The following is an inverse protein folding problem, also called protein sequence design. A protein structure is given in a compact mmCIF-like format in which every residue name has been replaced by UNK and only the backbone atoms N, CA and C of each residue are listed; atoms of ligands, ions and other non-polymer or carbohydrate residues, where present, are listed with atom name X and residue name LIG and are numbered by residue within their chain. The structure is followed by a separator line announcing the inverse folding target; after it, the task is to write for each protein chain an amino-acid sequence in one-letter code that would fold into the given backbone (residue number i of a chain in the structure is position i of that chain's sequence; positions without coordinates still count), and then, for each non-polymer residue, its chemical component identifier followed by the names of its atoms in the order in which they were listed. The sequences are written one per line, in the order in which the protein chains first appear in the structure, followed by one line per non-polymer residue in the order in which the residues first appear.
data_IF_607962342578
#
_entry.id   IF_607962342578
#
_cell.length_a   1.000
_cell.length_b   1.000
_cell.length_c   1.000
_cell.angle_alpha   90.00
_cell.angle_beta   90.00
_cell.angle_gamma   90.00
#
_symmetry.space_group_name_H-M   'P 1'
#
loop_
_entity.id
_entity.type
_entity.pdbx_description
1 polymer ?
#
# COMPACT_ATOMS: atom_id res chain seq x y z
N UNK A 1 -15.30 23.66 40.17
CA UNK A 1 -16.34 22.95 39.84
C UNK A 1 -16.42 21.95 39.53
N UNK A 2 -16.70 21.00 40.09
CA UNK A 2 -16.33 19.52 40.17
C UNK A 2 -17.13 19.29 39.07
N UNK A 3 -17.02 19.08 37.78
CA UNK A 3 -17.77 18.50 36.65
C UNK A 3 -18.59 16.92 37.19
N UNK A 4 -19.85 16.81 37.50
CA UNK A 4 -20.16 15.53 37.36
C UNK A 4 -19.89 14.40 36.54
N UNK A 5 -19.89 13.79 37.10
CA UNK A 5 -19.10 12.46 36.18
C UNK A 5 -20.04 12.15 35.27
N UNK A 6 -19.60 11.54 34.28
CA UNK A 6 -19.45 11.13 33.02
C UNK A 6 -20.21 9.45 32.66
N UNK A 7 -21.66 9.51 32.57
CA UNK A 7 -22.61 8.40 32.94
C UNK A 7 -21.72 7.38 31.76
N UNK A 8 -21.47 5.93 31.85
CA UNK A 8 -21.28 5.44 31.09
C UNK A 8 -21.87 4.42 30.63
N UNK A 9 -22.47 3.66 29.69
CA UNK A 9 -22.80 2.28 29.11
C UNK A 9 -21.80 0.88 29.10
N UNK A 10 -21.35 0.43 29.87
CA UNK A 10 -20.27 -0.63 29.42
C UNK A 10 -21.33 -1.93 29.15
N UNK A 11 -20.97 -2.01 27.77
CA UNK A 11 -21.55 -3.74 27.57
C UNK A 11 -20.63 -4.65 27.27
N UNK A 12 -20.55 -5.62 27.35
CA UNK A 12 -19.42 -6.77 27.71
C UNK A 12 -20.05 -8.43 28.25
N UNK A 13 -19.77 -9.45 27.33
CA UNK A 13 -20.34 -10.51 27.74
C UNK A 13 -19.55 -11.63 28.90
N UNK A 14 -18.58 -11.29 28.81
CA UNK A 14 -16.97 -11.48 29.48
C UNK A 14 -17.31 -10.69 31.04
N UNK A 15 -17.95 -11.15 31.88
CA UNK A 15 -18.09 -10.62 33.51
C UNK A 15 -17.02 -10.46 34.08
N UNK A 16 -15.49 -11.11 33.86
CA UNK A 16 -14.41 -10.26 34.66
C UNK A 16 -13.75 -9.32 33.97
N UNK A 17 -13.60 -9.53 32.57
CA UNK A 17 -13.41 -8.13 31.67
C UNK A 17 -14.29 -6.84 31.77
N UNK A 18 -15.30 -7.03 32.09
CA UNK A 18 -16.19 -5.95 32.50
C UNK A 18 -16.27 -5.38 33.60
N UNK A 19 -15.83 -6.59 34.44
CA UNK A 19 -15.49 -5.73 36.02
C UNK A 19 -14.42 -5.23 36.67
N UNK A 20 -13.56 -5.51 35.77
CA UNK A 20 -11.88 -4.96 35.71
C UNK A 20 -11.93 -3.71 34.90
N UNK A 21 -12.62 -3.58 33.75
CA UNK A 21 -12.97 -2.13 33.20
C UNK A 21 -13.59 -1.14 33.87
N UNK A 22 -14.76 -1.75 33.96
CA UNK A 22 -15.99 -1.22 34.89
C UNK A 22 -14.93 -0.21 36.03
N UNK A 23 -14.15 -0.78 36.88
CA UNK A 23 -13.36 -0.33 37.87
C UNK A 23 -12.39 0.61 37.68
N UNK A 24 -11.83 0.23 36.40
CA UNK A 24 -10.52 0.84 35.59
C UNK A 24 -11.37 2.57 35.14
N UNK A 25 -12.12 2.53 34.88
CA UNK A 25 -12.91 3.79 34.68
C UNK A 25 -13.58 4.64 35.42
N UNK A 26 -14.38 3.74 36.34
CA UNK A 26 -14.28 4.62 37.90
C UNK A 26 -13.42 5.46 38.67
N UNK A 27 -12.48 4.98 38.52
CA UNK A 27 -10.88 5.51 38.75
C UNK A 27 -10.99 6.41 38.54
N UNK A 28 -11.18 7.08 37.02
CA UNK A 28 -10.93 7.73 36.30
C UNK A 28 -12.13 8.82 36.10
N UNK A 29 -13.58 8.64 37.17
CA UNK A 29 -14.18 9.79 37.45
C UNK A 29 -15.54 9.48 36.64
N UNK A 30 -15.30 7.93 35.85
CA UNK A 30 -17.26 7.57 35.07
C UNK A 30 -17.56 7.43 36.34
N UNK A 31 -19.13 7.33 36.12
CA UNK A 31 -20.31 6.68 36.61
C UNK A 31 -20.59 5.93 35.49
N UNK A 32 -20.18 4.25 35.79
CA UNK A 32 -19.98 3.59 34.86
C UNK A 32 -21.53 2.55 35.35
N UNK A 33 -22.20 2.25 34.24
CA UNK A 33 -23.21 1.38 34.14
C UNK A 33 -23.08 0.16 33.18
N UNK A 34 -23.32 -1.43 33.83
CA UNK A 34 -22.71 -2.66 33.27
C UNK A 34 -23.94 -3.17 32.51
N UNK A 35 -23.33 -3.88 31.44
CA UNK A 35 -25.04 -4.41 31.07
C UNK A 35 -23.82 -5.77 30.61
N UNK A 36 -24.35 -7.07 30.06
CA UNK A 36 -23.49 -8.55 29.90
C UNK A 36 -24.13 -8.93 28.30
N UNK A 37 -24.81 -7.96 27.64
CA UNK A 37 -25.66 -8.21 26.27
C UNK A 37 -26.49 -6.75 25.98
N UNK A 38 -26.76 -6.88 24.75
CA UNK A 38 -27.12 -5.66 23.82
C UNK A 38 -29.15 -5.52 24.38
N UNK A 39 -29.57 -6.32 24.80
CA UNK A 39 -31.18 -6.74 25.20
C UNK A 39 -30.84 -6.02 27.00
N UNK A 40 -29.87 -6.32 27.39
CA UNK A 40 -29.89 -5.86 29.08
C UNK A 40 -29.63 -4.77 28.66
N UNK A 41 -28.79 -4.05 27.80
CA UNK A 41 -28.10 -2.28 27.45
C UNK A 41 -29.31 -1.69 27.53
N UNK A 42 -30.28 -1.83 26.27
CA UNK A 42 -31.83 -1.66 26.11
C UNK A 42 -32.50 -1.52 27.52
N UNK A 43 -32.24 -2.45 28.12
CA UNK A 43 -33.14 -2.35 29.84
C UNK A 43 -32.43 -1.28 30.62
N UNK A 44 -31.06 -1.08 30.45
CA UNK A 44 -30.44 -0.01 31.33
C UNK A 44 -31.00 1.55 30.79
N UNK A 45 -30.55 1.25 29.28
CA UNK A 45 -31.08 2.88 28.60
C UNK A 45 -32.76 3.28 29.26
N UNK A 46 -33.38 2.56 29.07
CA UNK A 46 -34.67 3.16 29.64
C UNK A 46 -34.91 3.23 31.26
N UNK A 47 -34.02 2.97 31.94
CA UNK A 47 -34.10 3.47 33.34
C UNK A 47 -33.58 4.76 33.93
N UNK A 48 -32.16 4.64 32.92
CA UNK A 48 -31.10 5.22 33.37
C UNK A 48 -31.09 6.68 32.38
N UNK A 49 -31.49 7.95 32.53
CA UNK A 49 -31.93 8.82 31.25
C UNK A 49 -30.23 10.06 31.42
N UNK A 50 -29.59 9.76 32.08
CA UNK A 50 -27.86 10.28 32.13
C UNK A 50 -26.97 9.70 31.32
N UNK A 51 -27.17 8.75 30.96
CA UNK A 51 -26.29 7.82 30.12
C UNK A 51 -25.62 8.39 28.66
N UNK A 52 -24.04 8.99 28.78
CA UNK A 52 -23.38 10.65 27.69
C UNK A 52 -22.90 9.36 26.97
N UNK A 53 -22.31 7.90 27.08
CA UNK A 53 -21.57 7.48 26.02
C UNK A 53 -21.96 5.75 26.45
N UNK A 54 -22.25 4.83 25.03
CA UNK A 54 -21.66 3.21 25.21
C UNK A 54 -20.71 3.26 24.91
N UNK A 55 -20.18 2.30 25.71
CA UNK A 55 -18.60 1.40 25.06
C UNK A 55 -19.50 0.09 25.23
N UNK A 56 -19.04 -0.65 23.92
CA UNK A 56 -20.01 -1.91 23.86
C UNK A 56 -19.39 -2.85 23.04
N UNK A 57 -19.46 -4.68 23.47
CA UNK A 57 -18.54 -5.34 22.75
C UNK A 57 -19.22 -5.56 21.07
N UNK A 58 -18.65 -6.01 20.18
CA UNK A 58 -19.46 -6.16 19.04
C UNK A 58 -20.62 -7.43 19.02
N UNK A 59 -19.54 -8.90 19.85
CA UNK A 59 -20.09 -10.17 20.06
C UNK A 59 -20.57 -10.66 21.36
N UNK A 60 -21.74 -10.50 21.38
CA UNK A 60 -22.51 -11.03 22.25
C UNK A 60 -23.69 -11.82 22.46
N UNK A 61 -24.21 -12.52 23.12
CA UNK A 61 -25.03 -13.60 23.37
C UNK A 61 -26.40 -12.51 23.22
N UNK A 62 -27.44 -13.53 23.22
CA UNK A 62 -28.97 -12.79 22.92
C UNK A 62 -29.12 -11.91 22.07
N UNK A 63 -28.34 -10.22 21.83
CA UNK A 63 -28.06 -9.46 21.04
C UNK A 63 -26.69 -9.01 20.88
N UNK A 64 -26.26 -8.78 20.02
CA UNK A 64 -24.78 -8.21 19.42
C UNK A 64 -24.80 -6.72 19.45
N UNK A 65 -23.80 -6.30 19.40
CA UNK A 65 -23.21 -4.81 19.65
C UNK A 65 -24.14 -4.06 18.59
N UNK A 66 -24.02 -4.96 17.18
CA UNK A 66 -24.28 -4.21 15.95
C UNK A 66 -26.29 -3.84 15.96
N UNK A 67 -26.59 -5.14 16.34
CA UNK A 67 -27.87 -4.76 16.71
C UNK A 67 -28.55 -3.58 17.54
N UNK A 68 -27.56 -3.67 18.74
CA UNK A 68 -27.41 -2.85 19.62
C UNK A 68 -27.61 -1.65 19.22
N UNK A 69 -26.65 -1.45 18.67
CA UNK A 69 -26.15 0.35 17.93
C UNK A 69 -27.49 0.62 16.69
N UNK A 70 -27.85 -0.16 15.83
CA UNK A 70 -29.38 -0.43 15.30
C UNK A 70 -30.41 0.52 16.02
N UNK A 71 -30.66 -0.54 17.26
CA UNK A 71 -31.43 0.06 18.71
C UNK A 71 -31.60 1.42 18.36
N UNK A 72 -30.11 1.35 19.68
CA UNK A 72 -29.66 2.76 20.22
C UNK A 72 -30.46 4.12 19.03
N UNK A 73 -29.60 3.92 17.52
CA UNK A 73 -29.64 5.14 16.67
C UNK A 73 -31.19 5.27 16.23
N UNK A 74 -32.75 4.32 16.46
CA UNK A 74 -33.93 4.35 16.19
C UNK A 74 -34.56 5.15 17.82
N UNK A 75 -33.51 5.15 18.76
CA UNK A 75 -34.08 5.76 19.78
C UNK A 75 -33.04 7.64 20.02
N UNK A 76 -32.38 7.82 19.39
CA UNK A 76 -31.47 9.06 19.28
C UNK A 76 -29.93 8.79 18.78
N UNK A 77 -29.49 9.88 19.07
CA UNK A 77 -28.05 9.82 18.09
C UNK A 77 -26.81 9.88 19.55
N UNK A 78 -27.56 8.90 20.89
CA UNK A 78 -26.39 8.81 21.74
C UNK A 78 -24.97 8.13 21.41
N UNK A 79 -24.07 8.40 21.39
CA UNK A 79 -22.57 8.05 21.16
C UNK A 79 -22.47 6.51 21.65
N UNK A 80 -21.91 5.75 20.57
CA UNK A 80 -21.43 4.54 20.96
C UNK A 80 -19.93 3.89 20.10
N UNK A 81 -19.44 3.80 21.53
CA UNK A 81 -18.19 3.33 20.72
C UNK A 81 -18.50 1.71 21.09
N UNK A 82 -18.00 1.04 20.06
CA UNK A 82 -17.77 -0.87 19.63
C UNK A 82 -16.11 -0.86 20.14
N UNK A 83 -16.37 -1.80 20.74
CA UNK A 83 -15.11 -2.52 20.65
C UNK A 83 -15.38 -3.68 20.02
N UNK A 84 -13.77 -4.14 19.30
CA UNK A 84 -14.21 -5.31 18.28
C UNK A 84 -12.87 -6.09 18.28
N UNK A 85 -12.88 -7.33 18.36
CA UNK A 85 -12.00 -8.56 18.24
C UNK A 85 -11.51 -8.36 16.68
N UNK A 86 -10.78 -9.23 16.50
CA UNK A 86 -9.82 -9.59 15.43
C UNK A 86 -10.65 -9.84 14.58
N UNK A 87 -11.78 -11.04 15.23
CA UNK A 87 -13.04 -11.96 13.64
C UNK A 87 -13.52 -10.99 13.11
N UNK A 88 -13.89 -9.68 13.84
CA UNK A 88 -15.37 -8.86 13.64
C UNK A 88 -15.23 -7.68 12.36
N UNK A 89 -14.38 -7.92 11.22
CA UNK A 89 -14.11 -7.17 10.51
C UNK A 89 -15.78 -6.65 9.62
N UNK A 90 -16.33 -7.81 9.29
CA UNK A 90 -17.70 -7.52 8.66
C UNK A 90 -18.80 -6.57 9.60
N UNK A 91 -19.00 -6.96 10.47
CA UNK A 91 -19.88 -6.46 11.61
C UNK A 91 -19.10 -4.87 11.84
N UNK A 92 -17.72 -4.70 12.06
CA UNK A 92 -16.96 -3.72 11.98
C UNK A 92 -17.76 -2.44 10.70
N UNK A 93 -17.54 -3.52 9.57
CA UNK A 93 -17.94 -2.10 8.88
C UNK A 93 -19.59 -1.86 8.52
N UNK A 94 -20.45 -3.12 8.88
CA UNK A 94 -21.72 -2.45 8.94
C UNK A 94 -22.32 -1.44 10.31
N UNK A 95 -21.32 -1.89 11.50
CA UNK A 95 -21.70 -0.71 12.40
C UNK A 95 -21.23 0.69 12.19
N UNK A 96 -20.29 0.97 11.59
CA UNK A 96 -19.99 2.08 10.97
C UNK A 96 -20.85 2.62 9.52
N UNK A 97 -21.67 2.12 8.82
CA UNK A 97 -22.67 2.72 8.38
C UNK A 97 -23.77 3.06 8.84
N UNK A 98 -23.71 2.06 10.15
CA UNK A 98 -25.07 2.66 10.87
C UNK A 98 -24.85 3.44 11.90
N UNK A 99 -23.77 4.32 11.75
CA UNK A 99 -23.15 5.65 12.07
C UNK A 99 -22.44 5.33 13.44
N UNK A 100 -21.79 4.40 14.14
CA UNK A 100 -20.87 4.08 15.38
C UNK A 100 -20.19 5.47 15.49
N UNK A 101 -20.15 5.56 16.58
CA UNK A 101 -19.06 7.03 17.11
C UNK A 101 -17.72 6.79 17.45
N UNK A 102 -17.24 5.77 17.45
CA UNK A 102 -16.05 5.14 17.53
C UNK A 102 -15.31 3.67 17.61
N UNK A 103 -14.89 3.01 17.33
CA UNK A 103 -14.39 1.73 17.69
C UNK A 103 -12.96 1.79 18.32
N UNK A 104 -13.00 0.67 19.32
CA UNK A 104 -11.68 0.48 19.46
C UNK A 104 -11.33 -0.87 19.53
N UNK A 105 -10.12 -1.36 19.61
CA UNK A 105 -9.62 -2.72 19.05
C UNK A 105 -9.22 -3.66 20.43
N UNK A 106 -10.03 -4.67 20.78
CA UNK A 106 -9.12 -5.18 22.02
C UNK A 106 -7.89 -6.33 21.13
N UNK A 107 -6.78 -6.18 22.13
CA UNK A 107 -6.77 -5.40 23.43
C UNK A 107 -6.37 -4.23 23.34
N UNK A 108 -6.78 -3.11 24.04
CA UNK A 108 -6.91 -1.84 24.01
C UNK A 108 -6.70 -1.12 25.47
N UNK A 109 -5.51 0.15 25.13
CA UNK A 109 -4.98 0.76 26.29
C UNK A 109 -5.98 1.51 26.61
N UNK A 110 -6.48 1.81 28.39
CA UNK A 110 -7.33 3.05 28.70
C UNK A 110 -6.96 4.29 28.07
N UNK A 111 -5.70 4.86 28.38
CA UNK A 111 -5.39 5.88 27.74
C UNK A 111 -6.25 6.06 25.81
N UNK A 112 -6.31 5.36 25.19
CA UNK A 112 -6.84 5.14 24.06
C UNK A 112 -8.43 5.52 24.17
N UNK A 113 -8.69 4.32 24.98
CA UNK A 113 -10.18 4.74 25.36
C UNK A 113 -10.79 6.14 25.54
N UNK A 114 -10.01 6.76 26.50
CA UNK A 114 -10.03 7.84 27.54
C UNK A 114 -9.81 9.18 26.53
N UNK A 115 -9.17 9.00 25.45
CA UNK A 115 -8.60 9.88 24.16
C UNK A 115 -10.32 9.82 23.71
N UNK A 116 -10.80 8.74 23.03
CA UNK A 116 -11.32 8.36 22.02
C UNK A 116 -13.03 8.97 22.69
N UNK A 117 -13.35 8.86 23.88
CA UNK A 117 -14.24 9.80 24.73
C UNK A 117 -14.18 11.18 24.99
N UNK A 118 -12.85 11.45 24.79
CA UNK A 118 -12.58 13.09 25.01
C UNK A 118 -13.32 13.45 23.64
N UNK A 119 -12.80 12.85 22.83
CA UNK A 119 -12.68 13.27 21.13
C UNK A 119 -14.71 13.21 20.68
N UNK A 120 -15.32 12.72 21.44
CA UNK A 120 -16.81 12.52 21.56
C UNK A 120 -17.45 13.56 22.19
N UNK A 121 -16.79 14.22 22.85
CA UNK A 121 -17.33 15.52 24.16
C UNK A 121 -16.91 16.44 23.74
N UNK A 122 -15.97 16.82 22.99
CA UNK A 122 -14.78 18.03 22.69
C UNK A 122 -15.81 19.15 22.07
N UNK A 123 -16.80 18.69 21.06
CA UNK A 123 -18.03 19.22 20.59
C UNK A 123 -17.02 19.57 19.44
N UNK A 124 -15.92 19.57 19.61
CA UNK A 124 -14.62 19.67 17.77
C UNK A 124 -14.49 18.23 17.17
N UNK A 125 -15.98 17.79 15.98
CA UNK A 125 -16.02 17.26 15.09
C UNK A 125 -14.89 17.08 14.35
N UNK A 126 -13.62 17.74 15.48
CA UNK A 126 -11.90 17.43 14.85
C UNK A 126 -12.26 15.93 14.56
N UNK A 127 -12.38 15.41 13.19
CA UNK A 127 -12.50 14.30 12.52
C UNK A 127 -11.35 13.48 13.10
N UNK A 128 -11.26 12.72 14.05
CA UNK A 128 -10.35 11.09 14.31
C UNK A 128 -10.34 10.56 12.45
N UNK A 129 -10.53 11.16 12.02
CA UNK A 129 -10.15 10.93 10.17
C UNK A 129 -9.09 11.33 10.47
N UNK A 130 -7.98 10.05 10.77
CA UNK A 130 -6.20 10.13 10.01
C UNK A 130 -7.04 10.64 8.98
N UNK A 131 -6.27 11.58 8.30
CA UNK A 131 -6.28 12.17 6.61
C UNK A 131 -5.79 10.62 6.13
N UNK A 132 -6.29 10.21 4.82
CA UNK A 132 -5.91 9.79 3.87
C UNK A 132 -4.21 9.87 3.50
N UNK A 133 -4.25 10.94 3.93
CA UNK A 133 -2.48 11.38 3.66
C UNK A 133 -1.65 10.55 5.12
N UNK A 134 -2.20 10.35 6.16
CA UNK A 134 -1.47 10.07 7.91
C UNK A 134 -0.86 8.42 7.46
N UNK A 135 -0.54 7.67 6.37
CA UNK A 135 -0.85 6.45 6.49
C UNK A 135 -0.10 5.91 5.27
N UNK A 136 1.06 5.00 5.51
CA UNK A 136 1.44 4.13 3.77
C UNK A 136 0.76 3.19 3.60
N UNK A 137 0.50 2.17 2.66
CA UNK A 137 -0.19 0.89 2.94
C UNK A 137 0.91 -0.30 2.43
N UNK A 138 0.75 -1.09 3.01
CA UNK A 138 1.28 -2.50 2.68
C UNK A 138 0.66 -3.26 1.92
N UNK A 139 1.11 -4.21 1.19
CA UNK A 139 -0.16 -5.56 0.28
C UNK A 139 0.04 -6.89 1.54
N UNK A 140 -1.39 -6.96 1.85
CA UNK A 140 -1.24 -8.23 3.14
C UNK A 140 -0.27 -9.27 2.94
N UNK A 141 0.27 -9.57 1.52
CA UNK A 141 0.88 -10.75 1.23
C UNK A 141 2.03 -10.13 1.35
N UNK A 142 2.77 -8.60 1.15
CA UNK A 142 3.95 -8.58 1.26
C UNK A 142 3.91 -8.00 3.06
N UNK A 143 3.57 -8.38 3.77
CA UNK A 143 3.20 -7.98 5.13
C UNK A 143 4.51 -9.04 5.80
N UNK A 144 5.85 -8.64 6.22
CA UNK A 144 6.61 -8.94 7.20
C UNK A 144 6.57 -8.14 8.65
N UNK A 145 6.62 -9.34 9.51
CA UNK A 145 6.51 -9.10 10.79
C UNK A 145 7.87 -9.95 11.31
N UNK A 146 8.19 -9.57 12.44
CA UNK A 146 9.16 -10.43 13.45
C UNK A 146 7.88 -11.34 14.43
N UNK A 147 8.67 -11.61 15.40
CA UNK A 147 7.83 -12.60 16.93
C UNK A 147 7.06 -11.57 17.48
N UNK A 148 7.60 -10.47 17.19
CA UNK A 148 6.67 -9.04 18.08
C UNK A 148 6.75 -8.10 17.20
N UNK A 149 5.69 -7.31 17.15
CA UNK A 149 5.29 -6.15 15.89
C UNK A 149 5.94 -4.92 16.85
N UNK A 150 6.86 -4.34 15.99
CA UNK A 150 7.33 -2.80 15.78
C UNK A 150 6.46 -1.79 16.03
N UNK A 151 5.40 -1.84 15.48
CA UNK A 151 4.50 -0.72 15.06
C UNK A 151 3.13 -1.45 15.11
N UNK A 152 2.19 -0.26 15.27
CA UNK A 152 1.03 -0.29 15.18
C UNK A 152 0.16 -0.67 13.72
N UNK A 153 -0.77 -1.70 13.39
CA UNK A 153 -1.18 -2.00 12.37
C UNK A 153 -2.41 -1.46 12.13
N UNK A 154 -3.13 -1.14 11.02
CA UNK A 154 -3.95 -0.71 10.86
C UNK A 154 -4.92 -1.16 9.98
N UNK A 155 -6.28 -1.14 9.70
CA UNK A 155 -6.72 -1.84 8.50
C UNK A 155 -7.91 -0.26 8.05
N UNK A 156 -8.08 -0.23 7.11
CA UNK A 156 -8.72 1.24 6.02
C UNK A 156 -10.63 0.27 5.67
N UNK A 157 -11.61 0.83 6.63
CA UNK A 157 -12.37 0.98 6.87
C UNK A 157 -13.46 1.40 5.62
N UNK A 158 -13.02 2.35 5.42
CA UNK A 158 -14.03 3.71 4.87
C UNK A 158 -12.64 4.77 4.24
N UNK A 159 -13.48 5.51 3.56
CA UNK A 159 -11.98 6.43 3.22
C UNK A 159 -11.04 7.57 3.86
N UNK A 160 -11.89 7.94 4.80
CA UNK A 160 -10.92 8.57 6.23
C UNK A 160 -11.00 7.75 7.41
N UNK A 161 -11.60 6.53 7.45
CA UNK A 161 -11.20 5.31 8.92
C UNK A 161 -10.52 4.76 8.98
N UNK A 162 -9.43 4.89 9.25
CA UNK A 162 -8.67 3.40 10.13
C UNK A 162 -8.70 3.27 11.49
N UNK A 163 -8.85 1.65 11.90
CA UNK A 163 -9.26 1.22 12.58
C UNK A 163 -7.73 0.34 12.57
N UNK A 164 -6.90 0.36 14.31
CA UNK A 164 -5.96 -0.41 14.48
C UNK A 164 -5.90 -1.56 14.78
N UNK A 165 -5.63 -2.78 14.49
CA UNK A 165 -5.90 -3.96 14.55
C UNK A 165 -4.86 -5.12 15.23
N UNK A 166 -3.53 -4.12 15.28
CA UNK A 166 -2.84 -4.78 16.05
C UNK A 166 -1.64 -3.53 16.92
N UNK A 167 -1.04 -4.09 18.19
CA UNK A 167 -0.65 -2.85 18.99
C UNK A 167 1.13 -3.39 18.06
N UNK A 168 1.94 -2.46 18.52
CA UNK A 168 3.49 -2.49 18.66
C UNK A 168 3.68 -3.41 20.21
N UNK A 169 4.52 -4.31 19.96
CA UNK A 169 4.95 -4.43 21.18
C UNK A 169 4.09 -6.62 20.98
N UNK A 170 2.91 -6.25 20.59
CA UNK A 170 2.04 -7.75 20.14
C UNK A 170 2.71 -8.60 19.56
N UNK A 171 2.46 -9.61 19.41
CA UNK A 171 2.63 -11.10 18.68
C UNK A 171 1.32 -11.14 17.42
N UNK A 172 1.58 -10.41 16.10
CA UNK A 172 0.80 -10.79 15.24
C UNK A 172 0.71 -12.15 14.67
N UNK A 173 -0.23 -12.93 14.94
CA UNK A 173 -0.27 -14.68 14.74
C UNK A 173 -0.59 -14.36 13.00
N UNK A 174 0.10 -15.34 12.43
CA UNK A 174 0.31 -15.32 10.65
C UNK A 174 -0.91 -15.88 10.50
N UNK A 175 -1.83 -16.57 11.15
CA UNK A 175 -3.23 -17.12 11.17
C UNK A 175 -4.14 -15.74 11.14
N UNK A 176 -3.66 -14.84 12.11
CA UNK A 176 -4.78 -13.53 11.92
C UNK A 176 -4.28 -13.11 10.37
N UNK A 177 -3.01 -12.79 9.89
CA UNK A 177 -3.14 -12.19 8.85
C UNK A 177 -3.57 -12.73 7.87
N UNK A 178 -3.75 -14.18 7.39
CA UNK A 178 -4.27 -15.28 6.35
C UNK A 178 -5.93 -14.66 6.68
N UNK A 179 -6.43 -14.28 8.00
CA UNK A 179 -8.11 -14.32 8.33
C UNK A 179 -8.66 -12.96 7.44
N UNK A 180 -7.74 -12.12 7.55
CA UNK A 180 -7.80 -10.42 7.25
C UNK A 180 -7.51 -10.93 5.60
N UNK A 181 -6.84 -11.45 5.46
CA UNK A 181 -6.82 -11.92 3.86
C UNK A 181 -7.88 -12.57 3.19
N UNK A 182 -8.81 -13.83 4.19
CA UNK A 182 -9.58 -14.72 3.43
C UNK A 182 -10.95 -13.49 3.57
N UNK A 183 -11.39 -12.38 4.29
CA UNK A 183 -12.16 -11.22 4.37
C UNK A 183 -12.18 -10.63 2.87
N UNK A 184 -11.16 -10.77 2.42
CA UNK A 184 -10.79 -9.42 1.15
C UNK A 184 -10.19 -8.41 1.99
N UNK A 185 -9.41 -8.11 2.98
CA UNK A 185 -8.49 -7.12 3.25
C UNK A 185 -7.06 -7.39 2.39
N UNK A 186 -6.99 -6.13 1.57
CA UNK A 186 -5.95 -6.42 0.76
C UNK A 186 -4.22 -5.73 0.91
N UNK A 187 -5.11 -4.17 1.96
CA UNK A 187 -3.64 -4.07 2.50
C UNK A 187 -3.95 -3.55 4.04
N UNK A 188 -3.07 -3.54 4.61
CA UNK A 188 -2.43 -3.40 6.43
C UNK A 188 -2.11 -2.07 5.90
N UNK A 189 -1.99 -1.21 6.88
CA UNK A 189 -1.88 0.33 7.01
C UNK A 189 -0.74 0.40 8.21
N UNK A 190 0.23 1.61 7.80
CA UNK A 190 0.88 1.50 9.13
C UNK A 190 0.93 3.27 9.02
N UNK A 191 1.26 3.99 10.02
CA UNK A 191 1.45 5.73 10.06
C UNK A 191 3.10 5.66 9.45
N UNK A 192 2.88 6.79 8.76
CA UNK A 192 3.70 7.23 7.96
C UNK A 192 5.26 7.19 8.88
N UNK A 193 5.30 7.57 9.72
CA UNK A 193 5.81 7.63 11.24
C UNK A 193 6.70 6.87 11.51
N UNK A 194 6.26 5.51 11.36
CA UNK A 194 6.46 4.40 11.09
C UNK A 194 7.20 3.39 9.90
N UNK A 195 6.33 4.05 9.01
CA UNK A 195 6.93 3.38 7.80
C UNK A 195 8.14 3.39 7.03
N UNK A 196 9.08 4.33 8.00
CA UNK A 196 10.45 4.79 7.36
C UNK A 196 11.41 3.68 8.27
N UNK A 197 11.11 3.08 9.42
CA UNK A 197 11.37 2.26 10.55
C UNK A 197 11.40 0.57 9.76
N UNK A 198 10.22 0.78 9.34
CA UNK A 198 9.40 -0.56 9.22
C UNK A 198 10.25 -0.59 7.12
N UNK A 199 10.13 -0.16 6.42
CA UNK A 199 11.11 0.23 5.47
C UNK A 199 12.67 -0.42 5.31
N UNK A 200 13.26 0.19 6.36
CA UNK A 200 14.72 -0.07 6.71
C UNK A 200 14.79 -1.50 7.82
N UNK A 201 14.03 -1.61 8.25
CA UNK A 201 13.46 -3.15 8.76
C UNK A 201 13.83 -4.28 7.68
N UNK A 202 12.65 -3.78 6.70
CA UNK A 202 12.49 -4.33 5.39
C UNK A 202 13.83 -4.83 4.41
N UNK A 203 14.61 -3.70 3.95
CA UNK A 203 15.44 -3.85 3.72
C UNK A 203 16.75 -4.83 3.94
N UNK A 204 16.94 -3.97 5.10
CA UNK A 204 17.89 -5.07 6.37
C UNK A 204 17.61 -6.65 6.29
N UNK A 205 16.76 -7.16 6.40
CA UNK A 205 15.96 -8.57 5.81
C UNK A 205 16.15 -9.18 4.43
N UNK A 206 15.63 -8.61 3.75
CA UNK A 206 16.22 -8.46 2.13
C UNK A 206 17.42 -8.51 1.84
N UNK A 207 18.42 -7.73 2.12
CA UNK A 207 19.90 -8.29 1.88
C UNK A 207 20.03 -9.68 2.56
N UNK A 208 20.14 -10.22 3.69
CA UNK A 208 20.35 -10.90 3.88
C UNK A 208 19.60 -12.54 3.72
N UNK A 209 18.19 -12.32 3.13
CA UNK A 209 17.51 -13.40 2.33
C UNK A 209 18.42 -13.24 1.43
N UNK A 210 18.77 -12.60 0.68
CA UNK A 210 19.18 -12.64 -1.41
C UNK A 210 20.66 -13.35 -0.94
N UNK A 211 21.32 -12.78 0.00
CA UNK A 211 22.48 -13.50 -0.30
C UNK A 211 22.33 -14.73 0.25
N UNK A 212 21.73 -15.48 1.05
CA UNK A 212 21.45 -17.16 1.75
C UNK A 212 20.71 -17.77 0.74
N UNK A 213 21.64 -18.74 0.08
CA UNK A 213 21.52 -19.44 -1.01
C UNK A 213 20.59 -20.60 -0.59
N UNK A 214 20.70 -20.89 1.17
CA UNK A 214 19.69 -22.19 1.44
C UNK A 214 18.56 -21.23 1.37
N UNK A 215 17.97 -20.46 1.21
CA UNK A 215 16.45 -19.80 0.67
C UNK A 215 16.28 -20.10 -0.51
N UNK A 216 14.92 -20.70 -0.75
CA UNK A 216 13.95 -21.39 -2.02
C UNK A 216 14.50 -19.73 -2.62
N UNK A 217 14.81 -19.61 -4.20
CA UNK A 217 14.79 -18.79 -5.05
C UNK A 217 13.63 -17.87 -5.27
N UNK A 218 12.33 -18.70 -5.20
CA UNK A 218 10.84 -17.62 -5.50
C UNK A 218 11.16 -16.89 -3.66
N UNK A 219 11.39 -17.74 -2.63
CA UNK A 219 11.43 -16.50 -1.69
C UNK A 219 12.06 -15.57 -1.39
N UNK A 220 13.40 -15.79 -2.13
CA UNK A 220 14.43 -14.34 -1.99
C UNK A 220 13.66 -13.64 -3.43
N UNK A 221 13.01 -13.77 -4.43
CA UNK A 221 12.20 -13.23 -5.73
C UNK A 221 10.99 -12.48 -5.10
N UNK A 222 10.00 -12.96 -3.72
CA UNK A 222 9.44 -12.48 -3.08
C UNK A 222 9.83 -11.38 -2.44
N UNK A 223 10.38 -11.54 -1.29
CA UNK A 223 11.30 -10.31 -0.78
C UNK A 223 11.57 -9.60 -1.63
N UNK A 224 12.51 -9.73 -2.51
CA UNK A 224 13.04 -8.14 -2.92
C UNK A 224 11.83 -7.50 -3.87
N UNK A 225 10.73 -7.73 -4.35
CA UNK A 225 9.74 -7.33 -4.71
C UNK A 225 8.83 -6.91 -3.92
N UNK A 226 8.80 -7.20 -2.64
CA UNK A 226 8.12 -6.68 -1.29
C UNK A 226 8.98 -5.45 -1.08
N UNK A 227 10.29 -5.61 -1.40
CA UNK A 227 11.19 -4.18 -1.10
C UNK A 227 10.92 -3.38 -1.99
N UNK A 228 10.82 -3.71 -2.89
CA UNK A 228 10.31 -2.56 -4.13
C UNK A 228 9.12 -1.71 -4.07
N UNK A 229 8.09 -2.73 -3.79
CA UNK A 229 6.98 -2.42 -3.64
C UNK A 229 6.64 -1.15 -2.46
N UNK A 230 7.90 -0.96 -1.53
CA UNK A 230 7.58 -0.87 -0.20
C UNK A 230 8.56 0.99 -0.69
N UNK A 231 9.12 0.87 -1.39
CA UNK A 231 10.02 2.03 -1.95
C UNK A 231 9.15 2.49 -2.84
N UNK A 232 8.41 2.12 -3.76
CA UNK A 232 8.03 2.98 -4.69
C UNK A 232 6.36 3.84 -3.37
N UNK A 233 5.83 3.12 -3.02
CA UNK A 233 4.98 3.36 -1.72
C UNK A 233 4.86 4.49 -0.95
N UNK A 234 6.77 4.16 -0.07
CA UNK A 234 7.48 5.80 0.40
C UNK A 234 7.49 6.41 -0.50
N UNK A 235 7.74 6.53 -1.93
CA UNK A 235 8.20 7.72 -2.66
C UNK A 235 6.20 8.42 -3.25
N UNK A 236 5.41 7.18 -3.08
CA UNK A 236 4.03 7.72 -3.68
C UNK A 236 3.45 8.60 -2.64
N UNK A 237 3.28 7.92 -1.51
CA UNK A 237 2.56 8.42 0.03
C UNK A 237 3.48 10.12 0.72
N UNK A 238 5.02 10.47 0.56
CA UNK A 238 6.10 10.97 0.65
C UNK A 238 6.60 11.80 -0.28
N UNK A 239 7.13 12.51 -0.26
CA UNK A 239 7.89 13.15 -0.48
C UNK A 239 9.47 12.33 -1.28
N UNK A 240 9.74 12.25 -2.01
CA UNK A 240 11.00 11.85 -2.34
C UNK A 240 12.46 12.72 -1.70
N UNK A 241 13.13 11.35 -0.75
CA UNK A 241 14.09 11.86 -0.09
C UNK A 241 15.38 10.51 -0.35
N UNK A 242 16.58 11.64 0.25
CA UNK A 242 17.71 10.78 0.32
C UNK A 242 17.48 9.24 0.63
N UNK A 243 16.67 9.12 1.49
CA UNK A 243 16.32 7.82 2.34
C UNK A 243 15.81 6.79 0.99
N UNK A 244 14.73 7.61 0.20
CA UNK A 244 14.10 6.65 -0.84
C UNK A 244 14.98 6.43 -2.08
N UNK A 245 16.10 7.50 -1.73
CA UNK A 245 16.92 6.66 -2.98
C UNK A 245 18.09 5.94 -2.50
N UNK A 246 18.65 6.06 -1.23
CA UNK A 246 19.68 4.86 -1.10
C UNK A 246 18.58 3.68 -0.73
N UNK A 247 17.45 3.62 -0.01
CA UNK A 247 16.64 2.54 -0.19
C UNK A 247 16.47 1.68 -1.27
N UNK A 248 16.49 2.41 -2.65
CA UNK A 248 16.78 2.29 -4.34
C UNK A 248 17.68 1.28 -4.62
N UNK A 249 19.11 1.88 -4.17
CA UNK A 249 20.36 1.70 -4.32
C UNK A 249 20.83 -0.02 -3.81
N UNK A 250 20.14 0.00 -2.33
CA UNK A 250 20.11 -1.10 -1.78
C UNK A 250 19.23 -2.27 -2.42
N UNK A 251 17.92 -1.77 -2.78
CA UNK A 251 16.91 -2.66 -3.27
C UNK A 251 17.84 -2.94 -4.81
N UNK A 252 18.26 -1.99 -5.85
CA UNK A 252 18.96 -2.60 -7.26
C UNK A 252 20.18 -3.67 -6.89
N UNK A 253 21.17 -3.55 -5.92
CA UNK A 253 22.44 -4.47 -5.25
C UNK A 253 21.89 -5.72 -5.35
N UNK A 254 20.50 -5.69 -4.79
CA UNK A 254 19.96 -6.92 -4.05
C UNK A 254 19.07 -7.82 -5.12
N UNK A 255 18.65 -7.30 -6.02
CA UNK A 255 17.93 -7.53 -6.85
C UNK A 255 18.81 -8.11 -8.14
N UNK A 256 20.40 -7.39 -8.06
CA UNK A 256 21.36 -7.87 -9.00
C UNK A 256 21.58 -9.08 -9.23
N UNK A 257 22.33 -9.27 -7.37
CA UNK A 257 22.41 -10.69 -6.52
C UNK A 257 21.75 -11.53 -7.07
N UNK A 258 20.11 -11.62 -7.23
CA UNK A 258 19.24 -12.94 -6.90
C UNK A 258 18.82 -12.82 -8.77
N UNK A 259 19.30 -11.77 -9.81
CA UNK A 259 19.39 -11.89 -10.76
C UNK A 259 20.37 -12.67 -11.89
N UNK A 260 21.65 -12.49 -11.25
CA UNK A 260 22.45 -12.58 -11.52
C UNK A 260 22.80 -14.61 -11.19
N UNK A 261 22.12 -15.01 -10.43
CA UNK A 261 21.54 -16.59 -10.64
C UNK A 261 20.69 -16.85 -11.51
N UNK A 262 20.13 -16.42 -12.06
CA UNK A 262 18.83 -17.08 -13.22
C UNK A 262 19.40 -16.99 -14.48
N UNK A 263 19.30 -17.60 -15.22
CA UNK A 263 19.38 -18.72 -16.96
C UNK A 263 18.15 -18.19 -17.20
N UNK A 264 17.09 -18.05 -16.13
CA UNK A 264 15.55 -17.48 -17.15
C UNK A 264 14.98 -16.78 -16.21
N UNK A 265 15.52 -15.46 -16.70
CA UNK A 265 15.19 -14.30 -15.85
C UNK A 265 13.78 -13.40 -15.72
N UNK A 266 13.02 -13.86 -16.82
CA UNK A 266 11.74 -13.59 -17.26
C UNK A 266 10.54 -14.25 -16.44
N UNK A 267 10.95 -15.57 -16.25
CA UNK A 267 9.90 -16.66 -15.23
C UNK A 267 9.78 -15.83 -13.36
N UNK A 268 11.47 -15.09 -13.24
CA UNK A 268 11.00 -14.28 -11.38
C UNK A 268 10.21 -13.05 -11.43
N UNK A 269 9.96 -12.98 -12.80
CA UNK A 269 9.29 -11.44 -12.98
C UNK A 269 8.03 -11.97 -13.47
N UNK A 270 7.47 -13.07 -13.49
CA UNK A 270 6.08 -13.42 -13.62
C UNK A 270 5.48 -13.09 -12.35
N UNK A 271 6.50 -14.17 -11.28
CA UNK A 271 6.32 -14.25 -9.89
C UNK A 271 5.96 -12.38 -9.19
N UNK A 272 6.51 -11.59 -10.01
CA UNK A 272 6.18 -9.65 -9.50
C UNK A 272 4.81 -9.41 -9.83
N UNK A 273 3.99 -10.10 -10.85
CA UNK A 273 3.16 -9.97 -11.33
C UNK A 273 1.84 -10.39 -10.40
N UNK A 274 1.87 -11.53 -9.44
CA UNK A 274 0.77 -12.27 -8.86
C UNK A 274 -0.27 -11.55 -8.15
N UNK A 275 0.63 -10.60 -7.09
CA UNK A 275 -0.28 -9.94 -5.74
C UNK A 275 0.23 -8.64 -5.86
N UNK A 276 0.40 -7.42 -6.89
CA UNK A 276 1.09 -6.23 -6.35
C UNK A 276 -0.18 -5.48 -6.99
N UNK A 277 -0.78 -4.37 -6.31
CA UNK A 277 -0.73 -2.96 -6.99
C UNK A 277 -0.35 -2.95 -8.30
N UNK A 278 -1.14 -2.43 -9.65
CA UNK A 278 -0.42 -2.16 -10.90
C UNK A 278 0.61 -0.99 -11.18
N UNK A 279 0.45 -0.46 -10.06
CA UNK A 279 1.12 0.48 -10.86
C UNK A 279 2.39 0.39 -10.00
N UNK A 280 2.50 -0.22 -8.76
CA UNK A 280 4.23 -0.86 -7.94
C UNK A 280 4.61 -1.76 -8.57
N UNK A 281 4.06 -3.09 -9.33
CA UNK A 281 4.69 -4.15 -9.76
C UNK A 281 5.21 -3.44 -11.38
N UNK A 282 4.18 -2.84 -11.98
CA UNK A 282 4.98 -1.93 -13.25
C UNK A 282 6.44 -1.50 -12.87
N UNK A 283 6.21 -0.17 -11.98
CA UNK A 283 6.91 0.56 -11.73
C UNK A 283 8.92 -0.25 -11.21
N UNK A 284 8.68 -1.50 -10.31
CA UNK A 284 9.33 -2.29 -9.90
C UNK A 284 9.95 -3.34 -11.07
N UNK A 285 9.30 -3.67 -12.33
CA UNK A 285 9.52 -4.44 -13.34
C UNK A 285 10.16 -3.50 -13.84
N UNK A 286 9.74 -2.56 -14.77
CA UNK A 286 10.58 -1.52 -15.77
C UNK A 286 12.06 -1.01 -15.04
N UNK A 287 12.11 -1.03 -13.59
CA UNK A 287 13.39 -0.87 -13.06
C UNK A 287 14.39 -2.14 -13.43
N UNK A 288 13.73 -3.51 -13.31
CA UNK A 288 14.62 -4.51 -13.23
C UNK A 288 14.86 -4.74 -14.62
N UNK A 289 14.10 -4.65 -16.09
CA UNK A 289 13.98 -4.83 -17.15
C UNK A 289 15.29 -3.95 -17.49
N UNK A 290 14.64 -2.34 -17.02
CA UNK A 290 15.75 -1.22 -17.65
C UNK A 290 17.20 -1.78 -17.36
N UNK A 291 17.29 -2.16 -16.17
CA UNK A 291 19.13 -3.00 -15.36
C UNK A 291 19.52 -3.62 -16.52
N UNK A 292 18.36 -4.74 -16.79
CA UNK A 292 18.72 -5.82 -17.33
C UNK A 292 19.12 -5.70 -19.21
N UNK A 293 18.71 -4.58 -19.57
CA UNK A 293 19.08 -3.95 -21.17
C UNK A 293 19.71 -3.80 -20.99
N UNK A 294 20.53 -2.80 -20.21
CA UNK A 294 21.48 -1.75 -19.98
C UNK A 294 22.42 -2.89 -19.93
N UNK A 295 22.45 -4.06 -18.94
CA UNK A 295 23.56 -4.80 -19.14
C UNK A 295 23.74 -5.71 -20.04
N UNK A 296 22.69 -5.97 -20.88
CA UNK A 296 22.94 -6.38 -22.10
C UNK A 296 23.70 -5.75 -22.89
N UNK A 297 23.56 -4.42 -23.42
CA UNK A 297 24.11 -3.16 -23.97
C UNK A 297 25.16 -3.20 -23.40
N UNK A 298 25.93 -4.06 -22.30
CA UNK A 298 27.59 -3.37 -22.03
C UNK A 298 27.54 -2.48 -21.06
N UNK A 299 26.48 -1.68 -20.19
CA UNK A 299 25.96 -0.50 -19.54
C UNK A 299 26.58 -1.26 -18.00
N UNK A 300 27.65 -1.98 -17.70
CA UNK A 300 27.41 -2.69 -16.51
C UNK A 300 28.51 -1.77 -15.33
N UNK A 301 28.70 -0.07 -15.72
CA UNK A 301 29.13 0.06 -14.84
C UNK A 301 28.53 0.53 -13.61
N UNK A 302 28.77 0.37 -12.01
CA UNK A 302 27.50 0.57 -11.23
C UNK A 302 26.59 1.89 -10.95
N UNK A 303 27.51 2.96 -11.40
CA UNK A 303 27.04 4.19 -11.49
C UNK A 303 25.47 4.55 -12.02
N UNK A 304 26.13 3.54 -13.82
CA UNK A 304 25.22 3.97 -14.59
C UNK A 304 24.38 2.64 -14.81
N UNK A 305 24.08 1.39 -14.53
CA UNK A 305 23.35 0.52 -13.54
C UNK A 305 22.17 1.43 -12.58
N UNK A 306 22.54 2.13 -11.17
CA UNK A 306 21.58 2.67 -10.69
C UNK A 306 21.12 3.87 -10.86
N UNK A 307 21.12 4.56 -12.16
CA UNK A 307 20.81 5.69 -12.80
C UNK A 307 19.46 5.18 -14.19
N UNK A 308 19.97 3.97 -14.21
CA UNK A 308 18.82 2.98 -15.09
C UNK A 308 17.89 2.46 -14.11
N UNK A 309 18.25 1.95 -13.22
CA UNK A 309 17.04 1.56 -12.03
C UNK A 309 16.69 2.45 -11.67
N UNK A 310 17.07 3.85 -11.07
CA UNK A 310 16.56 4.74 -10.61
C UNK A 310 15.27 5.50 -11.50
N UNK A 311 16.12 5.42 -12.61
CA UNK A 311 14.55 5.80 -13.74
C UNK A 311 13.49 5.21 -13.85
N UNK A 312 14.09 4.07 -13.66
CA UNK A 312 12.83 2.45 -14.22
C UNK A 312 11.58 2.51 -12.62
N UNK A 313 12.46 2.53 -11.53
CA UNK A 313 11.97 2.56 -10.30
C UNK A 313 10.95 3.79 -10.32
N UNK A 314 11.33 5.32 -10.59
CA UNK A 314 10.48 6.40 -10.81
C UNK A 314 10.07 7.04 -11.89
N UNK A 315 10.01 6.08 -12.41
CA UNK A 315 9.52 6.77 -13.78
C UNK A 315 8.13 7.46 -13.71
N UNK A 316 7.01 6.82 -13.18
CA UNK A 316 5.72 6.95 -13.41
C UNK A 316 5.32 7.97 -11.93
N UNK A 317 5.96 7.98 -10.76
CA UNK A 317 6.03 8.84 -9.48
C UNK A 317 5.03 9.75 -9.60
N UNK A 318 4.72 10.69 -10.79
CA UNK A 318 4.00 11.71 -11.34
C UNK A 318 2.68 11.16 -11.38
N UNK A 319 2.15 9.66 -11.28
CA UNK A 319 0.81 9.69 -11.24
C UNK A 319 0.61 9.66 -10.10
N UNK A 320 1.16 9.49 -8.53
CA UNK A 320 0.46 10.21 -7.24
C UNK A 320 -0.21 11.50 -7.58
N UNK A 321 -0.46 12.26 -8.19
CA UNK A 321 -0.97 13.24 -8.43
C UNK A 321 -2.08 13.17 -9.46
N UNK A 322 -2.05 12.31 -9.91
CA UNK A 322 -3.51 12.21 -10.70
C UNK A 322 -4.44 11.15 -10.10
N UNK A 323 -5.69 11.43 -10.28
CA UNK A 323 -7.37 10.85 -9.71
C UNK A 323 -6.83 9.12 -10.02
N UNK A 324 -6.80 8.45 -9.26
CA UNK A 324 -7.00 7.19 -9.12
C UNK A 324 -7.79 6.14 -10.19
N UNK A 325 -8.78 7.19 -10.16
CA UNK A 325 -10.00 6.76 -11.23
C UNK A 325 -9.37 6.86 -12.45
N UNK A 326 -8.66 7.32 -13.01
CA UNK A 326 -7.79 7.85 -14.25
C UNK A 326 -7.16 6.57 -14.80
N UNK A 327 -6.56 6.31 -13.37
CA UNK A 327 -5.17 5.82 -13.62
C UNK A 327 -5.93 3.92 -14.19
N UNK A 328 -6.51 3.91 -12.68
CA UNK A 328 -7.57 2.33 -13.13
C UNK A 328 -8.40 2.07 -14.29
N UNK A 329 -8.22 3.58 -15.31
CA UNK A 329 -9.19 3.25 -16.65
C UNK A 329 -8.63 2.76 -17.16
N UNK A 330 -8.41 1.35 -18.29
CA UNK A 330 -8.28 1.66 -19.44
C UNK A 330 -8.08 2.32 -20.45
N UNK A 331 -6.75 2.75 -21.26
CA UNK A 331 -5.92 4.37 -21.88
C UNK A 331 -7.38 4.46 -22.55
N UNK A 332 -7.99 3.42 -23.97
CA UNK A 332 -8.84 3.58 -24.95
C UNK A 332 -10.08 3.91 -24.03
N UNK A 333 -10.27 3.86 -22.94
CA UNK A 333 -11.76 4.55 -22.33
C UNK A 333 -11.76 5.54 -21.68
N UNK A 334 -10.69 6.09 -21.83
CA UNK A 334 -10.69 7.63 -21.26
C UNK A 334 -11.00 8.40 -22.15
N UNK A 335 -11.86 9.65 -21.91
CA UNK A 335 -12.25 10.38 -22.85
C UNK A 335 -11.07 12.00 -22.66
N UNK A 336 -10.50 12.46 -24.08
CA UNK A 336 -9.96 13.64 -24.36
C UNK A 336 -8.88 14.26 -23.19
N UNK A 337 -9.77 14.51 -22.43
CA UNK A 337 -9.39 15.78 -21.11
C UNK A 337 -8.70 14.43 -20.17
N UNK A 338 -9.31 13.31 -19.93
CA UNK A 338 -8.21 12.34 -18.87
C UNK A 338 -7.16 12.24 -19.38
N UNK A 339 -7.36 11.78 -20.79
CA UNK A 339 -6.18 11.25 -21.40
C UNK A 339 -4.59 12.49 -21.86
N UNK A 340 -5.32 13.30 -22.09
CA UNK A 340 -4.38 14.56 -21.22
C UNK A 340 -3.77 14.65 -20.00
N UNK A 341 -4.60 14.46 -19.21
CA UNK A 341 -4.34 14.65 -17.67
C UNK A 341 -3.15 13.56 -17.30
N UNK A 342 -3.45 12.29 -18.33
CA UNK A 342 -2.68 11.13 -17.72
C UNK A 342 -1.74 11.09 -18.22
N UNK A 343 -1.50 12.00 -19.29
CA UNK A 343 0.05 11.86 -20.13
C UNK A 343 0.57 12.81 -19.83
N UNK A 344 0.21 13.52 -18.76
CA UNK A 344 1.25 14.92 -17.37
C UNK A 344 2.40 14.27 -16.76
N UNK A 345 1.70 12.82 -16.21
CA UNK A 345 2.81 12.30 -15.54
C UNK A 345 4.07 11.80 -15.70
N UNK A 346 4.58 12.22 -16.95
CA UNK A 346 5.77 11.79 -17.29
C UNK A 346 6.40 13.73 -16.99
N UNK A 347 6.25 14.63 -16.99
CA UNK A 347 6.35 15.79 -16.70
C UNK A 347 6.62 16.25 -15.25
N UNK A 348 5.60 15.18 -14.85
CA UNK A 348 5.25 15.55 -12.91
C UNK A 348 6.26 14.57 -12.49
N UNK A 349 6.51 13.43 -13.27
CA UNK A 349 7.66 12.73 -12.66
C UNK A 349 8.79 13.03 -12.29
N UNK A 350 9.28 13.85 -13.50
CA UNK A 350 10.63 15.08 -14.05
C UNK A 350 10.62 16.00 -12.87
N UNK A 351 9.44 16.74 -12.78
CA UNK A 351 9.37 17.88 -11.24
C UNK A 351 9.39 17.45 -9.89
N UNK A 352 8.96 16.37 -9.75
CA UNK A 352 9.03 15.57 -8.22
C UNK A 352 10.13 14.87 -8.32
N UNK A 353 11.28 14.41 -8.88
CA UNK A 353 12.32 14.01 -9.15
C UNK A 353 13.30 14.86 -9.07
N UNK A 354 13.65 15.90 -9.63
CA UNK A 354 13.87 17.66 -9.70
C UNK A 354 13.79 17.83 -8.50
N UNK A 355 12.78 18.30 -8.15
CA UNK A 355 12.44 18.66 -6.49
C UNK A 355 13.34 18.27 -5.47
N UNK A 356 13.33 16.97 -5.12
CA UNK A 356 13.93 16.35 -4.42
C UNK A 356 15.84 16.38 -4.08
N UNK A 357 16.30 17.16 -5.49
CA UNK A 357 17.79 17.54 -5.08
C UNK A 357 18.61 16.07 -4.99
N UNK A 358 18.02 15.03 -5.15
CA UNK A 358 18.70 13.62 -4.79
C UNK A 358 19.28 12.76 -5.66
N UNK A 359 18.35 13.41 -7.12
CA UNK A 359 18.32 12.45 -8.30
C UNK A 359 19.06 12.81 -9.10
N UNK A 360 19.99 12.17 -10.11
CA UNK A 360 21.23 13.05 -11.23
C UNK A 360 19.89 13.45 -12.32
N UNK A 361 20.67 14.66 -12.95
CA UNK A 361 19.93 15.39 -13.73
C UNK A 361 19.27 13.96 -15.07
N UNK A 362 20.33 13.62 -15.38
CA UNK A 362 20.41 12.36 -16.44
C UNK A 362 19.09 11.50 -16.00
N UNK A 363 18.70 11.25 -15.47
CA UNK A 363 17.58 9.73 -14.76
C UNK A 363 16.71 11.17 -14.92
N UNK A 364 16.59 12.32 -14.03
CA UNK A 364 15.41 13.34 -14.37
C UNK A 364 14.79 13.22 -16.09
N UNK A 365 15.72 13.74 -16.56
CA UNK A 365 16.27 14.15 -18.46
C UNK A 365 15.13 13.05 -18.94
N UNK A 366 15.73 11.62 -18.25
CA UNK A 366 15.02 10.29 -19.20
C UNK A 366 13.65 10.09 -18.66
N UNK A 367 13.50 10.37 -17.35
CA UNK A 367 11.96 10.24 -16.87
C UNK A 367 11.09 11.21 -17.72
N UNK A 368 11.20 12.47 -18.07
CA UNK A 368 10.50 13.56 -18.30
C UNK A 368 10.78 12.98 -19.97
N UNK A 369 11.38 12.00 -20.67
CA UNK A 369 11.21 11.91 -22.07
C UNK A 369 10.87 10.22 -22.54
N UNK A 370 10.69 9.51 -21.68
CA UNK A 370 10.17 7.76 -21.42
C UNK A 370 9.44 7.98 -22.47
N UNK A 371 7.56 8.46 -23.02
CA UNK A 371 6.93 8.74 -23.76
C UNK A 371 7.30 9.16 -24.95
N UNK A 372 8.46 9.81 -25.22
CA UNK A 372 8.82 10.22 -26.31
C UNK A 372 9.11 9.61 -27.54
N UNK A 373 8.50 9.85 -28.77
CA UNK A 373 8.55 8.57 -29.81
C UNK A 373 9.88 9.48 -30.56
N UNK A 374 10.66 8.68 -31.36
CA UNK A 374 11.64 8.95 -32.21
C UNK A 374 10.89 9.65 -33.25
N UNK A 375 9.83 9.94 -34.19
CA UNK A 375 9.67 10.34 -35.05
C UNK A 375 8.35 11.70 -35.19
N UNK A 376 9.00 12.00 -33.47
CA UNK A 376 8.28 13.16 -33.04
C UNK A 376 6.30 12.97 -32.44
N UNK A 377 5.65 12.03 -32.44
CA UNK A 377 4.77 11.68 -32.60
C UNK A 377 4.36 11.40 -30.78
N UNK A 378 5.49 11.41 -29.90
CA UNK A 378 5.26 11.22 -28.65
C UNK A 378 5.23 12.26 -27.71
N UNK A 379 4.80 12.08 -26.57
CA UNK A 379 4.71 13.37 -26.02
C UNK A 379 5.88 13.30 -24.27
N UNK A 380 6.12 14.67 -23.57
CA UNK A 380 5.20 15.67 -23.58
C UNK A 380 5.54 16.74 -24.82
N UNK A 381 6.84 16.71 -25.51
CA UNK A 381 7.15 17.75 -25.97
C UNK A 381 7.22 17.26 -27.93
N UNK A 382 7.19 16.43 -28.07
CA UNK A 382 7.22 15.66 -29.24
C UNK A 382 8.88 15.71 -29.98
N UNK A 383 9.47 15.33 -29.18
CA UNK A 383 11.26 15.08 -29.78
C UNK A 383 11.62 13.99 -30.76
N UNK A 384 12.33 14.13 -31.32
CA UNK A 384 12.99 13.19 -32.25
C UNK A 384 14.18 12.80 -32.27
N UNK A 385 14.44 11.54 -32.64
CA UNK A 385 15.55 10.69 -32.54
C UNK A 385 16.48 10.95 -31.62
N UNK A 386 17.93 12.21 -32.60
CA UNK A 386 18.66 12.59 -31.72
C UNK A 386 18.36 13.41 -30.42
N UNK A 387 17.43 13.79 -30.17
CA UNK A 387 16.90 14.49 -29.01
C UNK A 387 16.24 13.84 -28.36
N UNK A 388 16.55 12.68 -28.04
CA UNK A 388 15.62 12.06 -27.10
C UNK A 388 17.16 11.16 -26.33
N UNK A 389 17.09 11.15 -25.42
CA UNK A 389 18.47 10.24 -24.55
C UNK A 389 18.54 8.85 -24.67
N UNK A 390 19.34 8.32 -24.52
CA UNK A 390 19.58 6.81 -24.43
C UNK A 390 19.49 6.35 -23.86
N UNK A 391 18.77 6.90 -22.17
CA UNK A 391 18.43 6.34 -21.14
C UNK A 391 16.91 6.45 -21.36
N UNK A 392 16.24 7.75 -21.77
CA UNK A 392 14.94 7.55 -22.42
C UNK A 392 14.71 6.69 -23.30
N UNK A 393 15.69 6.28 -24.03
CA UNK A 393 14.71 5.58 -25.29
C UNK A 393 15.07 3.95 -24.75
N UNK A 394 16.23 3.77 -23.78
CA UNK A 394 16.06 2.16 -22.86
C UNK A 394 14.87 2.18 -22.25
N UNK A 395 14.85 2.96 -21.64
CA UNK A 395 13.52 3.12 -20.57
C UNK A 395 11.81 3.18 -21.06
N UNK A 396 11.79 3.83 -22.08
CA UNK A 396 10.59 3.17 -23.12
C UNK A 396 10.66 2.24 -23.85
N UNK A 397 11.35 1.33 -23.86
CA UNK A 397 11.50 -0.24 -24.57
C UNK A 397 11.44 -0.88 -23.38
N UNK A 398 11.62 -0.52 -21.70
CA UNK A 398 11.52 -1.58 -20.85
C UNK A 398 9.84 -1.32 -20.24
N UNK A 399 9.52 0.06 -20.51
CA UNK A 399 8.27 0.74 -20.20
C UNK A 399 7.13 -0.16 -20.98
N UNK A 400 6.99 0.01 -22.44
CA UNK A 400 6.69 -0.42 -23.21
C UNK A 400 5.94 -2.10 -23.17
N UNK A 401 7.11 -2.87 -22.74
CA UNK A 401 7.06 -4.26 -22.51
C UNK A 401 6.25 -4.80 -21.18
N UNK A 402 6.75 -3.75 -20.08
CA UNK A 402 5.81 -4.10 -18.83
C UNK A 402 4.23 -3.78 -19.31
N UNK A 403 4.09 -2.52 -20.20
CA UNK A 403 2.64 -2.26 -20.37
C UNK A 403 2.14 -3.57 -21.01
N UNK A 404 2.35 -4.79 -21.90
CA UNK A 404 2.49 -5.73 -21.89
C UNK A 404 2.30 -7.15 -21.28
N UNK A 405 3.46 -7.01 -20.84
CA UNK A 405 3.64 -8.65 -19.72
C UNK A 405 3.34 -8.22 -18.09
N UNK A 406 3.13 -6.94 -17.75
CA UNK A 406 2.95 -6.68 -16.50
C UNK A 406 1.13 -6.74 -16.26
N UNK A 407 0.19 -7.10 -15.51
CA UNK A 407 -1.31 -6.77 -14.60
C UNK A 407 -1.64 -5.22 -14.92
N UNK A 408 -2.25 -4.82 -15.72
CA UNK A 408 -2.55 -3.88 -15.33
C UNK A 408 -3.90 -3.40 -16.08
N UNK A 409 -4.87 -1.71 -15.98
CA UNK A 409 -6.16 -2.14 -16.70
C UNK A 409 -6.28 -2.19 -18.22
N UNK A 410 -5.26 -2.07 -18.93
CA UNK A 410 -5.24 -2.70 -20.59
C UNK A 410 -5.09 -4.18 -20.83
N UNK A 411 -4.00 -4.36 -19.71
CA UNK A 411 -3.73 -5.79 -19.66
C UNK A 411 -3.87 -6.46 -18.61
N UNK A 412 -5.34 -6.75 -18.13
CA UNK A 412 -5.59 -7.37 -16.71
C UNK A 412 -5.37 -8.96 -16.48
N UNK A 413 -4.30 -9.74 -17.45
CA UNK A 413 -3.81 -10.75 -17.17
C UNK A 413 -2.46 -10.73 -17.18
N UNK A 414 -2.06 -9.71 -17.71
CA UNK A 414 -0.44 -9.70 -18.08
C UNK A 414 -0.07 -10.84 -19.36
N UNK A 415 0.69 -10.72 -20.15
CA UNK A 415 1.46 -11.43 -21.57
C UNK A 415 2.31 -12.54 -21.21
N UNK A 416 2.84 -13.13 -21.70
CA UNK A 416 4.04 -13.98 -21.42
C UNK A 416 5.03 -12.96 -22.28
N UNK A 417 6.46 -13.02 -22.06
CA UNK A 417 7.67 -12.51 -22.84
C UNK A 417 7.29 -12.34 -24.48
N UNK A 418 6.84 -13.76 -24.45
CA UNK A 418 7.01 -14.13 -26.21
C UNK A 418 5.50 -12.87 -26.72
N UNK A 419 4.83 -13.12 -26.13
CA UNK A 419 3.38 -12.15 -26.09
C UNK A 419 3.56 -10.92 -26.65
N UNK A 420 4.11 -10.60 -25.61
CA UNK A 420 4.47 -8.82 -25.26
C UNK A 420 5.01 -8.20 -25.85
N UNK A 421 6.26 -9.08 -26.55
CA UNK A 421 7.40 -8.96 -27.66
C UNK A 421 6.57 -8.62 -29.05
N UNK A 422 5.58 -9.43 -29.30
CA UNK A 422 4.86 -9.74 -30.56
C UNK A 422 3.91 -8.30 -30.64
N UNK A 423 3.32 -8.05 -29.52
CA UNK A 423 2.37 -7.03 -29.32
C UNK A 423 3.32 -5.71 -29.72
N UNK A 424 4.01 -5.28 -28.83
CA UNK A 424 5.15 -4.15 -29.09
C UNK A 424 5.54 -4.53 -30.53
N UNK A 425 5.98 -5.44 -31.19
CA UNK A 425 6.30 -5.33 -32.91
C UNK A 425 4.84 -5.15 -33.67
N UNK A 426 3.56 -5.19 -33.35
CA UNK A 426 2.36 -5.30 -34.31
C UNK A 426 2.07 -3.59 -33.55
N UNK A 427 2.56 -3.04 -32.37
CA UNK A 427 1.96 -1.57 -32.10
C UNK A 427 2.49 -0.46 -31.60
N UNK A 428 4.24 -0.84 -31.34
CA UNK A 428 5.18 0.24 -31.10
C UNK A 428 5.79 0.04 -32.08
N UNK A 429 6.28 -0.56 -32.51
CA UNK A 429 7.56 -0.74 -33.95
C UNK A 429 8.38 0.42 -34.10
N UNK A 430 7.52 0.98 -34.19
CA UNK A 430 8.31 2.71 -34.97
C UNK A 430 8.19 3.83 -33.90
N UNK A 431 7.56 3.81 -32.75
CA UNK A 431 7.84 4.33 -31.33
C UNK A 431 9.06 4.29 -30.92
N UNK A 432 9.39 3.00 -31.25
CA UNK A 432 10.45 2.34 -30.27
C UNK A 432 12.33 2.23 -30.60
N UNK A 433 13.24 2.69 -30.08
CA UNK A 433 14.58 2.71 -30.55
C UNK A 433 14.82 0.79 -31.12
N UNK A 434 15.04 0.97 -32.58
CA UNK A 434 15.21 -0.66 -33.19
C UNK A 434 16.45 -1.20 -32.32
N UNK A 435 17.44 -0.34 -32.14
CA UNK A 435 18.67 -1.25 -31.40
C UNK A 435 18.37 -1.80 -30.21
N UNK A 436 17.33 -0.98 -29.28
CA UNK A 436 16.97 -1.56 -27.77
C UNK A 436 16.15 -2.93 -27.71
N UNK A 437 15.12 -2.26 -28.53
CA UNK A 437 14.40 -3.57 -29.54
C UNK A 437 14.59 -4.70 -30.01
N UNK A 438 15.56 -4.84 -30.56
CA UNK A 438 16.58 -6.46 -30.64
C UNK A 438 17.49 -6.64 -29.44
N UNK A 439 18.00 -6.27 -28.73
CA UNK A 439 18.46 -6.60 -27.32
C UNK A 439 17.29 -6.94 -26.68
N UNK A 440 16.28 -6.65 -26.27
CA UNK A 440 15.40 -6.87 -25.67
C UNK A 440 14.72 -8.42 -26.32
N UNK A 441 14.53 -8.67 -27.43
CA UNK A 441 14.26 -9.93 -28.50
C UNK A 441 15.29 -11.09 -27.87
N UNK A 442 16.29 -10.50 -27.89
CA UNK A 442 17.58 -11.54 -27.77
C UNK A 442 17.57 -11.63 -26.35
N UNK A 443 17.07 -10.96 -25.55
CA UNK A 443 17.32 -11.28 -23.79
C UNK A 443 15.83 -12.67 -23.78
N UNK A 444 15.12 -12.10 -24.22
CA UNK A 444 13.66 -13.11 -24.04
C UNK A 444 13.99 -14.62 -24.67
N UNK A 445 14.77 -14.16 -26.30
CA UNK A 445 15.06 -15.78 -26.68
C UNK A 445 15.64 -16.93 -25.72
N UNK A 446 17.05 -16.21 -25.38
CA UNK A 446 17.88 -16.56 -24.42
C UNK A 446 17.11 -17.37 -23.45
N UNK A 447 16.00 -16.61 -22.41
CA UNK A 447 15.63 -17.29 -21.07
C UNK A 447 14.25 -18.67 -21.80
N UNK A 448 14.32 -18.25 -22.72
CA UNK A 448 13.02 -19.62 -23.36
C UNK A 448 13.76 -20.60 -23.99
N UNK A 449 14.99 -20.53 -24.63
CA UNK A 449 15.89 -21.62 -24.64
C UNK A 449 16.02 -22.26 -23.39
N UNK A 450 16.74 -21.16 -22.08
CA UNK A 450 16.81 -21.80 -21.26
C UNK A 450 16.30 -23.20 -20.22
N UNK A 451 14.81 -22.66 -20.62
CA UNK A 451 13.43 -23.32 -20.44
C UNK A 451 13.51 -24.62 -20.95
N UNK A 452 14.19 -24.95 -21.84
CA UNK A 452 13.43 -26.06 -22.72
C UNK A 452 14.38 -26.74 -22.33
#
# INVERSE_FOLDING_TARGET
MNASPTDLLLVDDDDIFREVLATALEDKGFKVHQAPNGLRALEVLQKETGIAVILSDIRMPEMDGVELLRRVRALGNLPMILATGFSELTETKTAHRLGASGFLAKPFEMDELLALIKTLFAGDREKTTAVDGDFARIMIDDFVSGKVLKHNIFIRLAKDKFVKIAHEGVDLDIARVREYKARGVKYLYLKKSDFRAYLGTSLTLARKVAADRKIDKEKRDRFIRQTGNLIVEKAMVEELDSFAVEAARDFFENALTVIAEDENLFRSLEILNEHSDHVYAHSVSVSVYSIMLARALGWKAAPTTFRVGLAGLFHDIGLKEIDRKIIDTPRASLTRAERILYETHALRSAEILNSSGTVPEEVVQAVSQHHEDPNGFGYPRGLKGAEITPLAKLLAVADAFCEFAVKNPDSPKGMSASEAISKMEQFRASALDPAFMKVLKELVRKSESSAA
#
